data_IF_310022472427
#
_entry.id   IF_310022472427
#
_cell.length_a   1.000
_cell.length_b   1.000
_cell.length_c   1.000
_cell.angle_alpha   90.00
_cell.angle_beta   90.00
_cell.angle_gamma   90.00
#
_symmetry.space_group_name_H-M   'P 1'
#
loop_
_entity.id
_entity.type
_entity.pdbx_description
1 polymer ?
#
# COMPACT_ATOMS: atom_id res chain seq x y z
N UNK A 1 -37.58 16.54 61.10
CA UNK A 1 -36.84 16.64 59.68
C UNK A 1 -35.71 15.74 58.82
N UNK A 2 -36.42 14.99 58.29
CA UNK A 2 -35.91 13.68 57.68
C UNK A 2 -34.71 14.40 56.68
N UNK A 3 -33.40 13.36 56.97
CA UNK A 3 -32.49 13.07 56.06
C UNK A 3 -32.71 13.09 54.79
N UNK A 4 -32.52 13.63 53.77
CA UNK A 4 -32.48 13.43 52.04
C UNK A 4 -31.28 12.78 51.67
N UNK A 5 -30.96 11.27 51.05
CA UNK A 5 -30.08 10.66 50.91
C UNK A 5 -29.28 11.43 49.64
N UNK A 6 -28.25 11.54 49.40
CA UNK A 6 -27.41 11.92 48.56
C UNK A 6 -27.50 10.93 47.21
N UNK A 7 -28.27 10.89 45.91
CA UNK A 7 -28.35 10.66 44.70
C UNK A 7 -26.73 10.36 44.17
N UNK A 8 -26.16 9.10 44.14
CA UNK A 8 -25.04 8.58 43.47
C UNK A 8 -25.38 8.92 42.31
N UNK A 9 -25.05 9.89 41.37
CA UNK A 9 -24.76 9.46 39.51
C UNK A 9 -23.81 8.65 39.57
N UNK A 10 -24.21 7.30 38.81
CA UNK A 10 -24.04 6.65 38.14
C UNK A 10 -23.34 7.39 36.87
N UNK A 11 -21.82 7.04 36.84
CA UNK A 11 -22.07 7.44 35.59
C UNK A 11 -22.34 6.29 34.05
N UNK A 12 -23.21 6.82 33.09
CA UNK A 12 -23.67 5.95 32.28
C UNK A 12 -22.12 5.74 31.81
N UNK A 13 -22.39 3.86 31.30
CA UNK A 13 -21.42 3.24 30.32
C UNK A 13 -21.65 3.63 28.84
N UNK A 14 -20.37 3.54 28.45
CA UNK A 14 -20.44 4.66 27.56
C UNK A 14 -20.83 3.60 25.89
N UNK A 15 -21.91 4.07 25.88
CA UNK A 15 -22.44 3.72 24.46
C UNK A 15 -21.90 3.99 22.78
N UNK A 16 -20.73 3.11 22.48
CA UNK A 16 -20.05 2.96 21.27
C UNK A 16 -21.08 2.62 20.12
N UNK A 17 -22.70 2.59 20.39
CA UNK A 17 -23.32 2.37 19.22
C UNK A 17 -23.74 3.67 18.73
N UNK A 18 -24.15 4.94 18.82
CA UNK A 18 -24.84 6.01 18.26
C UNK A 18 -24.01 6.20 17.15
N UNK A 19 -23.03 6.14 16.88
CA UNK A 19 -22.43 6.50 15.68
C UNK A 19 -22.57 5.96 14.40
N UNK A 20 -23.17 4.51 14.72
CA UNK A 20 -22.94 4.16 13.16
C UNK A 20 -23.89 4.00 12.70
N UNK A 21 -25.26 4.98 12.93
CA UNK A 21 -26.21 5.06 12.42
C UNK A 21 -26.59 6.68 10.85
N UNK A 22 -25.30 6.62 10.28
CA UNK A 22 -25.12 6.78 9.26
C UNK A 22 -25.67 6.22 8.37
N UNK A 23 -27.39 5.71 7.85
CA UNK A 23 -27.29 4.89 6.90
C UNK A 23 -27.42 6.05 5.95
N UNK A 24 -26.53 5.38 4.60
CA UNK A 24 -26.01 5.65 3.70
C UNK A 24 -26.39 4.25 2.74
N UNK A 25 -27.29 4.20 2.22
CA UNK A 25 -27.70 2.17 1.67
C UNK A 25 -26.64 2.38 0.61
N UNK A 26 -26.27 1.78 0.03
CA UNK A 26 -25.07 1.30 -0.74
C UNK A 26 -23.77 1.83 -0.85
N UNK A 27 -22.86 1.08 -0.07
CA UNK A 27 -21.37 1.08 -0.39
C UNK A 27 -20.86 0.36 0.97
N UNK A 28 -20.80 -1.18 0.46
CA UNK A 28 -19.50 -2.24 0.69
C UNK A 28 -18.21 -1.35 0.28
N UNK A 29 -17.53 -0.38 0.70
CA UNK A 29 -16.88 0.90 0.77
C UNK A 29 -15.44 -0.19 1.38
N UNK A 30 -15.25 -0.87 0.54
CA UNK A 30 -13.28 -1.50 1.16
C UNK A 30 -12.22 -0.72 0.83
N UNK A 31 -12.64 -0.96 2.38
CA UNK A 31 -11.38 0.02 3.52
C UNK A 31 -10.43 -0.75 3.13
N UNK A 32 -9.26 0.62 2.76
CA UNK A 32 -8.25 -0.05 2.43
C UNK A 32 -6.55 0.66 3.30
N UNK A 33 -5.91 1.09 2.96
CA UNK A 33 -4.29 1.70 3.83
C UNK A 33 -3.37 1.66 2.97
N UNK A 34 -2.79 3.12 2.67
CA UNK A 34 -1.85 3.04 2.43
C UNK A 34 -0.43 2.50 2.78
N UNK A 35 0.13 2.07 1.73
CA UNK A 35 1.43 1.34 2.47
C UNK A 35 2.86 2.07 1.84
N UNK A 36 2.70 3.26 1.02
CA UNK A 36 3.79 4.06 0.47
C UNK A 36 2.87 5.59 0.79
N UNK A 37 3.45 6.40 1.20
CA UNK A 37 3.55 7.88 0.53
C UNK A 37 3.32 7.78 -1.27
N UNK A 38 2.21 8.60 -1.09
CA UNK A 38 2.15 9.04 -2.95
C UNK A 38 1.58 10.76 -2.88
N UNK A 39 2.76 11.43 -3.61
CA UNK A 39 2.41 12.93 -3.69
C UNK A 39 2.01 13.23 -5.37
N UNK A 40 0.70 13.81 -4.97
CA UNK A 40 -0.76 14.38 -5.89
C UNK A 40 0.26 15.36 -7.16
N UNK A 41 0.78 15.41 -8.13
CA UNK A 41 1.18 16.07 -8.97
C UNK A 41 0.51 16.69 -10.04
N UNK A 42 -0.95 16.42 -9.56
CA UNK A 42 -1.81 17.31 -10.60
C UNK A 42 -3.39 17.27 -9.53
N UNK A 43 -4.10 18.19 -10.18
CA UNK A 43 -5.91 18.52 -9.42
C UNK A 43 -6.48 17.51 -9.63
N UNK A 44 -6.55 16.55 -9.90
CA UNK A 44 -7.22 14.91 -9.52
C UNK A 44 -6.66 13.93 -9.37
N UNK A 45 -5.89 14.13 -8.52
CA UNK A 45 -4.44 13.09 -7.88
C UNK A 45 -4.90 13.33 -6.48
N UNK A 46 -4.40 12.29 -4.92
CA UNK A 46 -5.08 12.38 -3.88
C UNK A 46 -3.63 12.27 -3.24
N UNK A 47 -3.06 13.34 -2.66
CA UNK A 47 -2.16 12.66 -1.79
C UNK A 47 -2.33 11.65 -0.66
N UNK A 48 -1.49 11.23 -0.34
CA UNK A 48 -1.84 10.23 0.68
C UNK A 48 -0.35 9.37 1.57
N UNK A 49 -0.62 9.35 3.05
CA UNK A 49 0.64 8.89 3.78
C UNK A 49 0.60 7.35 4.07
N UNK A 50 1.44 6.68 4.38
CA UNK A 50 1.46 5.45 4.32
C UNK A 50 0.87 4.83 5.92
N UNK A 51 0.23 4.52 5.89
CA UNK A 51 -0.82 3.96 7.12
C UNK A 51 -2.19 4.65 7.48
N UNK A 52 -2.26 5.85 6.30
CA UNK A 52 -4.16 6.34 5.82
C UNK A 52 -5.11 5.32 5.47
N UNK A 53 -5.80 5.20 6.22
CA UNK A 53 -6.85 4.52 5.30
C UNK A 53 -7.77 5.43 4.57
N UNK A 54 -8.64 5.04 3.26
CA UNK A 54 -9.11 5.27 2.85
C UNK A 54 -10.10 4.72 2.07
N UNK A 55 -11.34 4.98 1.60
CA UNK A 55 -12.22 4.17 0.75
C UNK A 55 -11.66 4.14 -0.81
N UNK A 56 -11.97 3.06 -1.19
CA UNK A 56 -11.52 2.84 -2.68
C UNK A 56 -13.08 3.17 -3.62
N UNK A 57 -12.97 4.38 -4.43
CA UNK A 57 -14.00 4.12 -5.44
C UNK A 57 -14.50 3.62 -6.99
N UNK A 58 -13.53 3.34 -7.20
CA UNK A 58 -13.24 2.64 -8.76
C UNK A 58 -12.12 2.63 -9.15
N UNK A 59 -11.47 1.55 -9.93
CA UNK A 59 -11.05 1.39 -10.77
C UNK A 59 -10.45 2.19 -12.39
N UNK A 60 -9.36 2.28 -12.96
CA UNK A 60 -9.09 2.61 -14.12
C UNK A 60 -9.12 1.29 -14.76
N UNK A 61 -9.41 1.32 -16.25
CA UNK A 61 -9.33 0.14 -16.93
C UNK A 61 -8.04 -0.94 -17.14
N UNK A 62 -7.23 -0.33 -16.78
CA UNK A 62 -6.18 -0.99 -16.17
C UNK A 62 -5.49 -1.13 -15.15
N UNK A 63 -6.71 -1.45 -13.92
CA UNK A 63 -6.71 -1.51 -12.82
C UNK A 63 -5.31 -0.57 -12.18
N UNK A 64 -4.21 0.08 -12.94
CA UNK A 64 -3.45 0.58 -12.13
C UNK A 64 -3.63 1.60 -11.20
N UNK A 65 -4.82 2.20 -11.72
CA UNK A 65 -5.06 3.35 -10.82
C UNK A 65 -6.44 2.97 -10.09
N UNK A 66 -6.35 3.82 -8.95
CA UNK A 66 -7.60 3.78 -8.37
C UNK A 66 -8.21 5.33 -7.73
N UNK A 67 -9.52 5.59 -7.80
CA UNK A 67 -9.82 6.37 -7.51
C UNK A 67 -10.50 6.18 -5.51
N UNK A 68 -9.51 6.58 -5.17
CA UNK A 68 -9.64 6.98 -3.34
C UNK A 68 -10.53 8.24 -2.91
N UNK A 69 -11.30 7.75 -1.72
CA UNK A 69 -11.56 8.83 -0.53
C UNK A 69 -10.85 8.84 0.79
N UNK A 70 -10.00 9.82 1.00
CA UNK A 70 -9.44 9.80 2.23
C UNK A 70 -11.07 10.28 3.13
N UNK A 71 -10.69 9.92 4.40
CA UNK A 71 -10.99 10.30 5.42
C UNK A 71 -11.82 11.97 5.68
N UNK A 72 -11.31 12.72 5.10
CA UNK A 72 -11.02 14.20 5.08
C UNK A 72 -12.74 14.58 4.23
N UNK A 73 -12.72 13.48 3.25
CA UNK A 73 -13.73 13.56 2.02
C UNK A 73 -12.85 14.45 0.56
N UNK A 74 -11.62 14.47 1.03
CA UNK A 74 -10.77 14.78 -0.44
C UNK A 74 -10.75 13.40 -1.58
N UNK A 75 -10.99 13.57 -2.54
CA UNK A 75 -11.19 12.10 -3.38
C UNK A 75 -10.06 12.65 -4.57
N UNK A 76 -9.69 11.29 -5.38
CA UNK A 76 -8.40 11.66 -6.40
C UNK A 76 -7.68 10.18 -6.33
N UNK A 77 -7.31 10.16 -7.99
CA UNK A 77 -6.46 9.17 -8.44
C UNK A 77 -5.12 8.86 -7.52
N UNK A 78 -4.98 7.40 -7.32
CA UNK A 78 -3.58 7.27 -6.44
C UNK A 78 -3.19 5.57 -7.28
N UNK A 79 -2.10 5.45 -7.24
CA UNK A 79 -1.98 3.91 -7.88
C UNK A 79 -2.15 3.04 -7.22
N UNK A 80 -2.60 1.79 -7.32
CA UNK A 80 -3.55 0.78 -6.98
C UNK A 80 -2.20 0.17 -5.85
N UNK A 81 -0.96 0.15 -6.51
CA UNK A 81 0.65 -0.54 -5.98
C UNK A 81 0.34 -0.31 -4.44
N UNK A 82 -0.38 1.11 -4.07
CA UNK A 82 0.40 2.15 -2.96
C UNK A 82 -0.20 1.69 -1.76
N UNK A 83 -1.62 1.20 -2.46
CA UNK A 83 -2.42 0.53 -1.18
C UNK A 83 -3.13 -0.93 -1.34
N UNK A 84 -3.49 -0.94 0.40
CA UNK A 84 -4.04 -2.80 0.03
C UNK A 84 -5.22 -2.94 1.03
N UNK A 85 -6.43 -3.59 0.90
CA UNK A 85 -6.98 -4.04 2.03
C UNK A 85 -6.28 -3.96 3.49
N UNK A 86 -7.47 -2.92 4.05
CA UNK A 86 -7.11 -2.80 5.80
C UNK A 86 -6.84 -4.33 6.54
N UNK A 87 -7.57 -5.52 6.15
CA UNK A 87 -7.10 -6.80 6.45
C UNK A 87 -6.25 -7.28 5.81
N UNK A 88 -5.57 -6.98 4.80
CA UNK A 88 -5.11 -7.47 4.24
C UNK A 88 -3.29 -7.95 5.56
N UNK A 89 -2.29 -8.84 5.09
CA UNK A 89 -1.06 -9.25 5.67
C UNK A 89 -0.03 -7.89 5.30
N UNK A 90 -0.36 -7.51 4.11
CA UNK A 90 0.31 -6.71 3.28
C UNK A 90 0.34 -5.46 3.49
N UNK A 91 0.22 -4.87 4.08
CA UNK A 91 -0.25 -3.54 5.33
C UNK A 91 1.19 -3.24 6.06
N UNK A 92 1.38 -4.78 6.71
CA UNK A 92 2.72 -4.99 7.66
C UNK A 92 3.76 -5.00 7.11
N UNK A 93 4.99 -4.37 7.70
CA UNK A 93 6.10 -3.63 6.96
C UNK A 93 6.90 -5.15 7.51
N UNK A 94 6.46 -6.22 8.01
CA UNK A 94 7.28 -7.36 7.94
C UNK A 94 6.91 -8.26 7.40
N UNK A 95 5.67 -8.41 6.99
CA UNK A 95 5.40 -9.06 6.01
C UNK A 95 5.37 -9.19 4.05
N UNK A 96 6.06 -9.99 3.82
CA UNK A 96 7.20 -9.94 2.68
C UNK A 96 6.35 -10.88 1.41
N UNK A 97 5.18 -11.79 2.02
CA UNK A 97 4.15 -12.49 0.83
C UNK A 97 5.21 -13.46 0.34
N UNK A 98 4.88 -13.77 -0.40
CA UNK A 98 5.32 -15.41 -0.80
C UNK A 98 6.66 -15.35 -1.59
N UNK A 99 7.83 -15.53 -0.60
CA UNK A 99 8.90 -15.84 -0.90
C UNK A 99 10.02 -16.77 -0.18
N UNK A 100 10.80 -17.13 -0.88
CA UNK A 100 11.52 -18.65 -0.71
C UNK A 100 12.39 -18.27 0.55
N UNK A 101 13.11 -19.40 1.31
CA UNK A 101 13.93 -19.45 2.23
C UNK A 101 15.34 -18.50 2.01
N UNK A 102 15.46 -18.87 0.61
CA UNK A 102 16.76 -18.50 0.06
C UNK A 102 16.89 -16.98 0.00
N UNK A 103 15.59 -16.26 -0.53
CA UNK A 103 15.22 -15.22 -0.72
C UNK A 103 15.44 -14.57 0.46
N UNK A 104 14.51 -14.83 2.09
CA UNK A 104 14.38 -14.09 2.85
C UNK A 104 15.98 -14.34 3.81
N UNK A 105 16.71 -15.41 3.58
CA UNK A 105 18.41 -15.03 3.85
C UNK A 105 19.41 -13.99 3.51
N UNK A 106 18.58 -13.97 2.24
CA UNK A 106 19.70 -13.15 1.82
C UNK A 106 18.82 -11.52 2.10
N UNK A 107 17.61 -11.04 2.26
CA UNK A 107 17.44 -10.18 2.89
C UNK A 107 17.47 -9.66 4.57
N UNK A 108 18.06 -11.06 5.19
CA UNK A 108 18.31 -10.70 6.20
C UNK A 108 20.20 -10.94 6.62
N UNK A 109 20.62 -10.86 5.47
CA UNK A 109 22.07 -10.97 5.02
C UNK A 109 22.57 -10.00 6.10
N UNK A 110 22.06 -8.71 5.59
CA UNK A 110 22.85 -7.21 5.84
C UNK A 110 22.24 -7.08 7.63
N UNK A 111 21.33 -7.43 7.93
CA UNK A 111 20.62 -7.54 9.22
C UNK A 111 21.50 -7.38 10.66
N UNK A 112 20.89 -6.51 11.55
CA UNK A 112 21.11 -7.04 12.72
C UNK A 112 20.36 -7.95 13.92
N UNK A 113 21.62 -8.20 14.60
CA UNK A 113 20.80 -9.60 15.52
C UNK A 113 19.09 -8.58 16.10
N UNK A 114 17.99 -9.76 15.91
CA UNK A 114 16.61 -9.65 15.85
C UNK A 114 16.06 -8.55 14.68
N UNK A 115 16.49 -8.81 13.79
CA UNK A 115 16.10 -8.56 12.45
C UNK A 115 15.27 -9.54 11.82
N UNK A 116 13.88 -9.21 11.43
CA UNK A 116 13.32 -10.58 10.83
C UNK A 116 12.31 -10.03 9.93
N UNK A 117 11.63 -10.76 9.24
CA UNK A 117 10.08 -11.14 8.13
C UNK A 117 9.52 -12.09 8.49
N UNK A 118 8.40 -11.76 8.00
CA UNK A 118 7.30 -13.22 8.25
C UNK A 118 7.03 -13.27 6.35
N UNK A 119 6.87 -14.50 5.89
CA UNK A 119 7.02 -14.72 5.08
C UNK A 119 5.61 -15.85 4.45
N UNK A 120 4.95 -16.26 3.64
CA UNK A 120 4.35 -17.06 3.08
C UNK A 120 5.25 -18.09 2.37
N UNK A 121 5.42 -19.64 2.47
CA UNK A 121 5.96 -20.98 1.84
C UNK A 121 5.45 -20.59 0.47
N UNK A 122 6.56 -20.99 -0.49
CA UNK A 122 6.00 -21.30 -1.78
C UNK A 122 5.73 -22.46 -2.09
N UNK A 123 6.08 -23.61 -1.34
CA UNK A 123 5.52 -24.68 -1.37
C UNK A 123 4.17 -25.41 -0.55
N UNK A 124 4.14 -24.10 0.36
CA UNK A 124 2.44 -24.57 0.96
C UNK A 124 1.54 -23.42 1.62
N UNK A 125 1.15 -23.00 0.18
CA UNK A 125 -0.02 -21.87 0.48
C UNK A 125 -0.33 -21.76 1.57
N UNK A 126 -0.36 -20.76 2.15
CA UNK A 126 -1.22 -20.12 3.44
C UNK A 126 -0.35 -20.36 4.60
N UNK A 127 0.95 -20.96 4.66
CA UNK A 127 1.58 -21.16 5.76
C UNK A 127 2.58 -20.20 5.72
N UNK A 128 2.69 -19.70 6.96
CA UNK A 128 3.45 -18.80 7.81
C UNK A 128 4.59 -19.49 8.36
N UNK A 129 5.76 -18.53 8.11
CA UNK A 129 7.04 -18.58 8.50
C UNK A 129 7.83 -17.54 8.87
N UNK A 130 8.56 -16.97 10.19
CA UNK A 130 9.42 -16.29 10.49
C UNK A 130 10.85 -16.77 10.39
N UNK A 131 11.29 -15.77 9.81
CA UNK A 131 12.57 -15.79 9.61
C UNK A 131 13.62 -14.57 10.54
N UNK A 132 14.10 -14.87 11.12
CA UNK A 132 14.91 -14.32 12.28
C UNK A 132 16.24 -13.83 12.44
N UNK A 133 16.71 -12.93 12.14
CA UNK A 133 18.50 -13.15 12.09
C UNK A 133 18.81 -13.36 13.52
N UNK A 134 19.27 -13.77 13.88
CA UNK A 134 20.92 -14.09 14.89
C UNK A 134 21.92 -14.72 15.17
N UNK A 135 23.02 -13.82 15.66
CA UNK A 135 24.67 -14.16 15.28
C UNK A 135 24.90 -14.93 14.48
N UNK A 136 24.87 -13.79 13.37
CA UNK A 136 25.11 -14.22 11.97
C UNK A 136 24.60 -15.73 10.96
N UNK A 137 23.17 -15.75 11.67
CA UNK A 137 22.15 -16.60 11.28
C UNK A 137 21.26 -16.18 10.86
N UNK A 138 20.22 -16.77 10.32
CA UNK A 138 18.91 -16.81 9.82
C UNK A 138 18.29 -17.96 10.41
N UNK A 139 17.73 -18.24 11.13
CA UNK A 139 16.51 -19.20 12.05
C UNK A 139 14.78 -18.92 11.69
N UNK A 140 14.71 -20.41 11.11
CA UNK A 140 13.52 -20.28 10.23
C UNK A 140 12.46 -20.68 11.21
N UNK A 141 11.44 -19.95 11.58
CA UNK A 141 10.01 -20.67 12.27
C UNK A 141 8.81 -20.81 11.72
N UNK A 142 8.42 -21.99 11.86
CA UNK A 142 6.86 -22.44 11.19
C UNK A 142 5.86 -21.74 12.35
N UNK A 143 4.74 -21.28 11.58
CA UNK A 143 3.74 -20.28 12.38
C UNK A 143 2.80 -21.56 12.32
N UNK A 144 2.04 -22.55 13.06
CA UNK A 144 1.67 -23.02 13.22
C UNK A 144 0.05 -23.59 13.65
N UNK A 145 -0.61 -24.17 13.03
CA UNK A 145 -2.27 -23.55 13.69
C UNK A 145 -2.71 -24.83 14.38
N UNK A 146 -3.19 -24.61 15.68
CA UNK A 146 -3.84 -25.44 16.28
C UNK A 146 -5.48 -25.70 16.04
N UNK A 147 -5.80 -26.63 16.58
CA UNK A 147 -7.05 -27.33 16.31
C UNK A 147 -8.58 -26.41 16.34
N UNK A 148 -8.06 -25.33 17.53
CA UNK A 148 -8.70 -24.23 18.18
C UNK A 148 -9.16 -23.02 16.91
N UNK A 149 -8.04 -23.22 16.09
CA UNK A 149 -8.23 -22.06 15.27
C UNK A 149 -6.99 -20.80 15.73
N UNK A 150 -6.10 -21.31 16.38
CA UNK A 150 -5.24 -20.25 17.11
C UNK A 150 -3.93 -20.64 16.58
N UNK A 151 -2.85 -19.36 15.95
CA UNK A 151 -1.35 -20.07 15.95
C UNK A 151 -0.55 -19.96 16.86
N UNK A 152 0.53 -20.61 16.46
CA UNK A 152 1.65 -20.37 17.35
C UNK A 152 3.08 -20.63 16.67
N UNK A 153 4.21 -20.23 17.52
CA UNK A 153 5.36 -20.90 17.28
C UNK A 153 5.73 -22.14 18.10
N UNK A 154 5.72 -21.67 19.45
CA UNK A 154 5.82 -22.22 20.85
C UNK A 154 4.31 -22.87 20.80
N UNK A 155 4.03 -24.36 21.31
CA UNK A 155 2.91 -24.43 21.73
C UNK A 155 2.00 -24.19 22.92
N UNK A 156 3.19 -23.49 24.10
CA UNK A 156 2.77 -22.46 25.08
C UNK A 156 2.01 -21.65 24.94
N UNK A 157 2.21 -20.38 23.92
CA UNK A 157 1.54 -19.48 23.60
C UNK A 157 1.04 -19.18 22.21
N UNK A 158 -0.60 -19.23 21.89
CA UNK A 158 -1.19 -19.53 21.04
C UNK A 158 -2.32 -17.71 21.03
N UNK A 159 -2.05 -17.69 19.65
CA UNK A 159 -2.81 -16.27 19.46
C UNK A 159 -4.42 -16.27 18.05
N UNK A 160 -4.36 -15.62 18.15
CA UNK A 160 -6.06 -15.47 17.70
C UNK A 160 -5.37 -14.99 15.51
N UNK A 161 -4.43 -14.20 15.72
CA UNK A 161 -3.59 -13.44 14.78
C UNK A 161 -2.41 -13.65 15.02
N UNK A 162 -1.66 -13.27 13.49
CA UNK A 162 -0.22 -13.23 13.04
C UNK A 162 0.06 -11.61 13.85
N UNK A 163 -0.11 -10.97 13.76
CA UNK A 163 0.08 -9.83 14.31
C UNK A 163 -0.03 -9.61 15.73
N UNK A 164 -0.85 -10.38 16.40
CA UNK A 164 -0.63 -10.90 18.07
C UNK A 164 0.42 -11.56 18.61
N UNK A 165 0.82 -12.47 17.59
CA UNK A 165 2.12 -13.52 17.53
C UNK A 165 3.34 -12.90 17.58
N UNK A 166 3.31 -12.26 16.76
CA UNK A 166 4.40 -10.90 16.43
C UNK A 166 4.36 -9.76 17.41
N UNK A 167 3.61 -9.10 17.25
CA UNK A 167 3.96 -8.16 18.70
C UNK A 167 3.97 -9.29 20.44
N UNK A 168 3.52 -10.10 20.44
CA UNK A 168 4.18 -10.85 21.48
C UNK A 168 5.85 -10.83 21.29
N UNK A 169 6.02 -11.93 20.38
CA UNK A 169 7.49 -12.41 20.17
C UNK A 169 8.11 -10.53 20.02
N UNK A 170 7.57 -9.27 19.95
CA UNK A 170 8.48 -8.15 20.02
C UNK A 170 9.02 -8.37 21.81
N UNK A 171 8.63 -8.61 22.47
CA UNK A 171 8.36 -8.46 23.83
C UNK A 171 9.54 -9.94 24.50
N UNK A 172 8.72 -10.75 24.14
CA UNK A 172 8.97 -12.04 24.51
C UNK A 172 9.75 -12.79 23.91
N UNK A 173 10.80 -13.64 24.08
CA UNK A 173 11.85 -14.71 23.16
C UNK A 173 10.58 -15.67 22.74
N UNK A 174 10.34 -16.17 23.64
CA UNK A 174 9.41 -17.69 23.68
C UNK A 174 9.60 -18.89 22.48
N UNK A 175 10.43 -19.50 22.92
CA UNK A 175 10.63 -20.37 21.81
C UNK A 175 11.48 -20.12 20.71
N UNK A 176 11.60 -18.14 20.22
CA UNK A 176 12.53 -17.83 19.39
C UNK A 176 14.25 -17.98 19.96
N UNK A 177 15.45 -18.08 19.63
CA UNK A 177 16.57 -17.31 19.69
C UNK A 177 16.58 -16.07 20.68
N UNK A 178 15.98 -15.37 20.07
CA UNK A 178 15.76 -13.70 20.37
C UNK A 178 14.55 -13.41 20.13
N UNK A 179 14.33 -12.15 20.38
CA UNK A 179 12.43 -10.93 20.03
C UNK A 179 13.01 -10.51 18.60
N UNK A 180 11.97 -10.37 18.28
CA UNK A 180 11.86 -9.55 17.35
C UNK A 180 11.97 -8.05 17.25
N UNK A 181 13.01 -7.54 16.38
CA UNK A 181 12.91 -6.01 16.54
C UNK A 181 12.85 -4.70 15.73
N UNK A 182 13.45 -5.83 14.21
CA UNK A 182 13.61 -4.80 13.21
C UNK A 182 12.89 -5.73 12.04
N UNK A 183 11.72 -5.25 11.50
CA UNK A 183 11.16 -5.34 10.17
C UNK A 183 12.49 -5.50 9.33
N UNK A 184 12.35 -6.23 8.44
CA UNK A 184 13.12 -6.21 7.11
C UNK A 184 12.66 -5.47 6.04
N UNK A 185 13.68 -4.86 5.34
CA UNK A 185 13.20 -3.46 4.31
C UNK A 185 12.59 -4.62 3.15
N UNK A 186 11.13 -3.83 3.07
CA UNK A 186 10.35 -4.88 1.57
C UNK A 186 11.41 -3.81 0.67
N UNK A 187 11.70 -4.42 -0.49
CA UNK A 187 11.59 -3.86 -1.55
C UNK A 187 11.44 -2.91 -2.03
N UNK A 188 11.94 -1.81 -2.65
CA UNK A 188 11.78 -0.50 -3.08
C UNK A 188 10.32 -0.16 -3.85
N UNK A 189 9.62 1.22 -3.33
CA UNK A 189 8.23 1.85 -4.18
C UNK A 189 8.43 1.34 -5.79
N UNK A 190 6.68 0.48 -5.73
CA UNK A 190 6.74 0.20 -6.91
C UNK A 190 6.46 1.71 -7.97
N UNK A 191 7.13 1.30 -8.76
CA UNK A 191 6.92 2.47 -9.88
C UNK A 191 6.08 2.34 -10.89
N UNK A 192 5.61 3.77 -10.64
CA UNK A 192 4.48 3.51 -11.49
C UNK A 192 4.58 4.57 -12.94
N UNK A 193 4.43 2.92 -14.11
CA UNK A 193 5.00 3.77 -15.30
C UNK A 193 3.43 4.48 -16.40
N UNK A 194 2.25 4.43 -15.95
CA UNK A 194 1.44 4.79 -16.53
C UNK A 194 0.87 6.46 -15.87
N UNK A 195 0.19 7.35 -16.76
CA UNK A 195 -0.45 8.50 -16.24
C UNK A 195 -1.39 8.64 -15.34
N UNK A 196 -1.57 9.07 -14.18
CA UNK A 196 -3.41 9.27 -14.08
C UNK A 196 -4.36 9.09 -15.24
N UNK A 197 -5.79 8.68 -14.90
CA UNK A 197 -6.65 8.43 -15.47
C UNK A 197 -7.20 9.02 -16.23
N UNK A 198 -7.36 10.39 -15.55
CA UNK A 198 -7.70 11.56 -15.99
C UNK A 198 -6.85 12.45 -16.11
N UNK A 199 -7.04 13.13 -17.19
CA UNK A 199 -5.89 14.45 -17.49
C UNK A 199 -6.19 15.83 -16.44
N UNK A 200 -4.50 15.54 -16.44
CA UNK A 200 -4.72 16.91 -15.16
C UNK A 200 -4.39 18.39 -16.11
N UNK A 201 -4.51 19.50 -15.20
CA UNK A 201 -4.90 20.96 -16.29
C UNK A 201 -3.55 21.36 -17.28
N UNK A 202 -2.47 20.90 -17.12
CA UNK A 202 -1.30 20.69 -18.04
C UNK A 202 -1.20 19.78 -19.34
N UNK A 203 -2.43 18.46 -19.12
CA UNK A 203 -2.57 17.74 -20.17
C UNK A 203 -3.66 18.32 -21.13
N UNK A 204 -2.86 18.59 -22.59
CA UNK A 204 -3.56 19.02 -23.34
C UNK A 204 -4.31 17.63 -24.75
N UNK A 205 -5.39 18.15 -25.07
CA UNK A 205 -5.45 17.13 -25.63
C UNK A 205 -4.87 17.18 -27.32
N UNK A 206 -4.69 16.24 -27.48
CA UNK A 206 -3.54 16.61 -29.05
C UNK A 206 -4.42 16.61 -30.05
N UNK A 207 -5.98 16.51 -30.26
CA UNK A 207 -6.32 17.68 -31.42
C UNK A 207 -6.66 18.64 -31.30
N UNK A 208 -6.27 19.29 -30.37
CA UNK A 208 -5.59 20.45 -29.99
C UNK A 208 -4.43 21.52 -30.24
N UNK A 209 -3.40 20.22 -31.28
CA UNK A 209 -2.38 20.75 -31.18
C UNK A 209 -2.04 20.25 -32.77
N UNK A 210 -2.03 21.35 -33.50
CA UNK A 210 -1.91 21.54 -35.00
C UNK A 210 -0.14 20.84 -34.99
N UNK A 211 0.49 20.22 -35.63
CA UNK A 211 1.74 20.11 -35.90
C UNK A 211 1.97 20.68 -37.04
N UNK A 212 3.15 21.25 -37.52
CA UNK A 212 3.85 21.95 -38.45
C UNK A 212 4.97 21.20 -38.88
N UNK A 213 6.10 21.33 -39.18
CA UNK A 213 7.49 21.47 -39.64
C UNK A 213 8.65 20.87 -38.05
N UNK A 214 9.14 19.48 -38.73
CA UNK A 214 10.08 19.23 -37.65
C UNK A 214 11.39 20.60 -37.57
N UNK A 215 11.64 21.54 -36.67
CA UNK A 215 12.50 22.19 -35.85
C UNK A 215 13.85 21.63 -35.89
N UNK A 216 13.92 20.00 -34.96
CA UNK A 216 15.06 19.63 -34.67
C UNK A 216 14.93 18.14 -34.26
N UNK A 217 16.00 17.25 -33.72
CA UNK A 217 16.02 16.19 -33.13
C UNK A 217 16.93 15.72 -32.76
N UNK A 218 17.33 14.84 -31.34
CA UNK A 218 18.08 14.29 -30.71
C UNK A 218 17.99 12.90 -29.92
N UNK A 219 19.21 12.34 -29.14
CA UNK A 219 19.06 11.62 -28.32
C UNK A 219 17.36 10.93 -27.96
N UNK A 220 16.67 11.82 -27.17
CA UNK A 220 15.45 11.86 -27.35
C UNK A 220 14.59 11.92 -27.56
N UNK A 221 14.41 12.19 -28.96
CA UNK A 221 13.27 12.67 -29.58
C UNK A 221 13.34 13.92 -30.96
N UNK A 222 11.97 14.06 -30.80
CA UNK A 222 11.98 15.49 -32.17
C UNK A 222 11.39 16.20 -31.58
N UNK A 223 11.65 17.30 -31.78
CA UNK A 223 10.89 19.45 -31.84
C UNK A 223 10.34 19.50 -32.89
N UNK A 224 8.87 19.67 -32.84
CA UNK A 224 8.06 20.40 -34.07
C UNK A 224 7.69 21.74 -33.72
N UNK A 225 7.69 22.15 -34.59
CA UNK A 225 6.78 23.40 -34.45
C UNK A 225 4.99 23.05 -34.83
N UNK A 226 3.99 23.77 -33.60
CA UNK A 226 2.57 23.32 -33.44
C UNK A 226 1.80 24.45 -33.17
N UNK A 227 1.00 24.80 -33.47
CA UNK A 227 0.25 25.75 -32.91
C UNK A 227 -0.99 25.30 -32.24
N UNK A 228 -1.16 25.32 -31.02
CA UNK A 228 -2.46 25.14 -30.02
C UNK A 228 -3.33 25.81 -30.47
N UNK A 229 -3.98 25.41 -31.19
CA UNK A 229 -5.65 25.77 -32.22
C UNK A 229 -6.38 26.67 -30.94
N UNK A 230 -6.63 26.42 -29.68
CA UNK A 230 -7.75 26.52 -28.55
C UNK A 230 -6.91 28.50 -28.31
N UNK A 231 -5.46 28.75 -28.45
CA UNK A 231 -5.35 30.25 -28.19
C UNK A 231 -4.51 30.78 -29.44
N UNK A 232 -5.16 30.17 -30.30
CA UNK A 232 -3.42 30.41 -31.51
C UNK A 232 -2.57 30.51 -31.34
N UNK A 233 -1.72 29.82 -30.88
CA UNK A 233 -0.35 30.00 -30.23
C UNK A 233 0.75 29.31 -30.49
N UNK A 234 1.69 29.63 -30.99
CA UNK A 234 2.96 29.07 -31.41
C UNK A 234 3.46 28.38 -30.53
N UNK A 235 3.47 26.76 -30.44
CA UNK A 235 3.96 26.22 -29.61
C UNK A 235 5.46 25.18 -30.01
N UNK A 236 6.48 25.15 -29.23
CA UNK A 236 7.35 23.87 -29.68
C UNK A 236 6.75 22.73 -29.01
N UNK A 237 6.61 21.63 -29.54
CA UNK A 237 6.24 20.19 -29.20
C UNK A 237 7.47 19.06 -29.55
N UNK A 238 7.68 18.65 -28.33
CA UNK A 238 8.74 17.62 -27.77
C UNK A 238 7.98 16.28 -28.48
N UNK A 239 8.33 15.46 -29.35
CA UNK A 239 7.69 14.15 -29.29
C UNK A 239 9.16 13.33 -28.41
N UNK A 240 8.95 12.26 -27.54
CA UNK A 240 9.79 11.33 -26.81
C UNK A 240 9.91 9.92 -27.53
N UNK A 241 11.51 9.52 -28.14
CA UNK A 241 10.97 8.16 -28.64
C UNK A 241 11.36 7.21 -27.39
N UNK A 242 9.89 6.42 -28.09
CA UNK A 242 10.09 4.90 -26.83
C UNK A 242 11.02 4.24 -27.15
N UNK A 243 12.28 4.04 -26.63
CA UNK A 243 12.94 3.29 -26.44
C UNK A 243 12.57 2.29 -26.23
N UNK A 244 12.95 0.78 -27.51
CA UNK A 244 11.52 -0.50 -27.21
C UNK A 244 11.85 -1.81 -26.33
N UNK A 245 12.56 -1.23 -25.18
CA UNK A 245 12.80 -1.88 -23.83
C UNK A 245 11.82 -1.35 -22.99
N UNK A 246 10.60 -0.22 -22.76
CA UNK A 246 9.51 0.10 -22.29
C UNK A 246 8.35 0.10 -22.76
N UNK A 247 7.88 -1.00 -22.35
CA UNK A 247 6.34 -1.09 -22.06
C UNK A 247 5.41 -1.33 -23.81
N UNK A 248 5.65 -2.83 -24.48
CA UNK A 248 4.64 -2.98 -25.15
C UNK A 248 3.51 -2.73 -25.03
N UNK A 249 2.85 -2.12 -23.28
CA UNK A 249 1.64 -1.93 -23.30
C UNK A 249 1.08 -0.58 -23.49
N UNK A 250 1.29 0.23 -23.69
CA UNK A 250 1.29 1.35 -23.84
C UNK A 250 0.61 2.39 -25.20
N UNK A 251 0.39 1.59 -26.48
CA UNK A 251 0.01 1.90 -27.47
C UNK A 251 -1.20 0.82 -27.64
N UNK A 252 -2.37 1.10 -27.23
CA UNK A 252 -3.47 0.75 -27.85
C UNK A 252 -4.78 2.30 -28.34
N UNK A 253 -4.53 2.68 -29.31
CA UNK A 253 -5.15 3.27 -30.07
C UNK A 253 -6.33 3.07 -30.27
#
# INVERSE_FOLDING_TARGET
>A
MPDTPLEQQQAAPWDSKDDLLVTDDNFDKSIFVAIHDFHAAGSNQLTIHSGEELAILRYNDTKEWCEGQARNGSVGWIPTSYVKPVNSLEKHSWYHGTIGRNAAEYLLSSGINGSFLVRESESSPGQLSISLRFDSRVYHYRVSDAPDGRMYVSSENRFFTIAELIHHHSIHADGLVTTLHYPAAKADKPVVYSFSPEPDEWEIPRNEIAMKHRLGGGQYGEVYEGVWKKYERQVAVKTLRVSFFLCQKCWNF
#
